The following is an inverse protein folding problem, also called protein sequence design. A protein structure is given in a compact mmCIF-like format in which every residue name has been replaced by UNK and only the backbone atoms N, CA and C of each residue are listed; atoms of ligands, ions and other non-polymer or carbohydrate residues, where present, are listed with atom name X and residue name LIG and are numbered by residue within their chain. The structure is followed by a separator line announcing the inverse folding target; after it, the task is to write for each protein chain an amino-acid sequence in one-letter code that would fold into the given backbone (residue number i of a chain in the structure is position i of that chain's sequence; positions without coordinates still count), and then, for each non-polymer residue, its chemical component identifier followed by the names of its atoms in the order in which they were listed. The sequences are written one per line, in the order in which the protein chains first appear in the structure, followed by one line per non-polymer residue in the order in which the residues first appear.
data_IF_117505241571
#
_entry.id   IF_117505241571
#
_cell.length_a   1.000
_cell.length_b   1.000
_cell.length_c   1.000
_cell.angle_alpha   90.00
_cell.angle_beta   90.00
_cell.angle_gamma   90.00
#
_symmetry.space_group_name_H-M   'P 1'
#
loop_
_entity.id
_entity.type
_entity.pdbx_description
1 polymer ?
#
# COMPACT_ATOMS: atom_id res chain seq x y z
N UNK A 1 -4.14 -16.79 46.75
CA UNK A 1 -3.96 -15.38 46.36
C UNK A 1 -3.36 -15.45 45.50
N UNK A 2 -3.86 -15.57 43.94
CA UNK A 2 -3.15 -14.74 43.14
C UNK A 2 -3.17 -13.60 43.22
N UNK A 3 -2.10 -12.52 42.89
CA UNK A 3 -2.14 -11.23 43.10
C UNK A 3 -2.26 -10.89 41.61
N UNK A 4 -4.16 -10.34 41.52
CA UNK A 4 -4.32 -9.78 40.41
C UNK A 4 -3.49 -8.60 40.38
N UNK A 5 -2.34 -8.38 39.89
CA UNK A 5 -1.64 -7.17 39.45
C UNK A 5 -2.89 -6.92 38.57
N UNK A 6 -2.89 -5.45 38.48
CA UNK A 6 -4.19 -4.87 37.74
C UNK A 6 -3.51 -3.85 36.56
N UNK A 7 -3.48 -4.76 36.09
CA UNK A 7 -2.39 -4.51 34.56
C UNK A 7 -3.07 -4.03 33.66
N UNK A 8 -3.10 -2.36 33.57
CA UNK A 8 -3.42 -1.67 32.65
C UNK A 8 -3.00 -1.63 32.05
N UNK A 9 -3.48 -1.71 30.41
CA UNK A 9 -3.72 -1.68 29.18
C UNK A 9 -3.48 -0.27 28.31
N UNK A 10 -2.35 -0.17 27.84
CA UNK A 10 -1.39 0.85 27.43
C UNK A 10 -1.72 0.96 26.04
N UNK A 11 -0.96 1.80 24.81
CA UNK A 11 -1.39 2.06 23.71
C UNK A 11 0.22 0.86 23.53
N UNK A 12 1.14 1.17 24.09
CA UNK A 12 2.16 -0.34 23.51
C UNK A 12 1.63 -1.58 23.27
N UNK A 13 0.63 -2.03 24.39
CA UNK A 13 -0.22 -3.17 24.79
C UNK A 13 -0.88 -3.61 23.21
N UNK A 14 -1.60 -2.26 23.35
CA UNK A 14 -2.89 -2.24 22.21
C UNK A 14 -2.57 -2.27 20.71
N UNK A 15 -1.29 -1.86 20.66
CA UNK A 15 -0.32 -1.62 18.98
C UNK A 15 0.60 -2.97 19.04
N UNK A 16 0.70 -3.48 19.99
CA UNK A 16 1.72 -4.89 19.56
C UNK A 16 0.66 -6.42 19.50
N UNK A 17 -0.62 -5.86 20.43
CA UNK A 17 -1.44 -7.23 19.96
C UNK A 17 -1.98 -7.20 18.49
N UNK A 18 -2.40 -5.82 18.11
CA UNK A 18 -3.34 -5.49 16.34
C UNK A 18 -1.74 -5.83 15.60
N UNK A 19 -0.37 -5.65 15.51
CA UNK A 19 0.48 -5.95 14.77
C UNK A 19 0.58 -7.31 15.05
N UNK A 20 0.41 -7.70 16.03
CA UNK A 20 0.36 -10.26 15.77
C UNK A 20 -0.52 -9.94 14.97
N UNK A 21 -1.82 -9.58 14.78
CA UNK A 21 -3.08 -10.30 14.56
C UNK A 21 -3.26 -9.71 13.23
N UNK A 22 -2.98 -8.22 12.75
CA UNK A 22 -2.70 -8.20 11.63
C UNK A 22 -1.82 -8.58 11.04
N UNK A 23 0.16 -8.94 11.37
CA UNK A 23 0.31 -10.30 10.53
C UNK A 23 -0.01 -11.68 10.36
N UNK A 24 -1.40 -11.82 11.32
CA UNK A 24 -1.42 -13.14 11.16
C UNK A 24 -2.53 -12.98 9.92
N UNK A 25 -3.46 -12.14 10.03
CA UNK A 25 -4.68 -11.98 9.09
C UNK A 25 -5.88 -11.98 9.77
N UNK A 26 -5.55 -12.29 11.15
CA UNK A 26 -6.89 -12.15 11.97
C UNK A 26 -7.26 -11.31 11.82
N UNK A 27 -8.58 -10.72 11.01
CA UNK A 27 -8.87 -9.45 11.12
C UNK A 27 -9.90 -9.03 12.19
N UNK A 28 -10.93 -9.96 12.44
CA UNK A 28 -12.36 -10.19 13.63
C UNK A 28 -11.27 -9.93 14.97
N UNK A 29 -10.39 -10.10 14.95
CA UNK A 29 -9.11 -9.87 16.27
C UNK A 29 -8.71 -8.84 16.69
N UNK A 30 -8.57 -8.46 15.44
CA UNK A 30 -7.73 -7.42 15.44
C UNK A 30 -9.09 -5.84 15.58
N UNK A 31 -10.04 -5.85 15.24
CA UNK A 31 -10.93 -5.09 15.32
C UNK A 31 -11.65 -5.96 16.43
N UNK A 32 -11.56 -6.52 17.21
CA UNK A 32 -12.11 -6.38 18.83
C UNK A 32 -10.94 -5.58 19.46
N UNK A 33 -10.32 -6.10 19.32
CA UNK A 33 -8.99 -5.42 20.45
C UNK A 33 -8.91 -3.88 19.96
N UNK A 34 -9.16 -3.04 18.39
CA UNK A 34 -9.95 -1.64 18.06
C UNK A 34 -11.01 -1.40 18.86
N UNK A 35 -12.08 -2.02 18.44
CA UNK A 35 -13.47 -1.69 19.90
C UNK A 35 -13.05 -1.94 20.87
N UNK A 36 -12.40 -2.46 21.44
CA UNK A 36 -12.13 -2.62 22.90
C UNK A 36 -11.29 -1.27 23.30
N UNK A 37 -10.04 -0.93 22.89
CA UNK A 37 -9.62 -0.10 23.05
C UNK A 37 -10.62 1.69 23.27
N UNK A 38 -11.58 1.56 21.91
CA UNK A 38 -12.35 2.67 21.96
C UNK A 38 -14.05 2.77 22.83
N UNK A 39 -13.74 1.69 23.83
CA UNK A 39 -14.87 1.91 24.98
C UNK A 39 -14.64 3.18 26.29
N UNK A 40 -15.81 3.73 26.31
CA UNK A 40 -15.34 5.09 27.14
C UNK A 40 -15.01 4.53 28.71
N UNK A 41 -14.90 3.43 29.06
CA UNK A 41 -14.25 3.15 30.57
C UNK A 41 -13.06 2.88 30.34
N UNK A 42 -12.50 2.52 28.86
CA UNK A 42 -11.20 1.99 28.78
C UNK A 42 -10.33 3.02 27.76
N UNK A 43 -11.11 3.94 27.44
CA UNK A 43 -10.40 4.71 26.40
C UNK A 43 -9.03 4.65 26.14
N UNK A 44 -8.11 4.22 25.25
CA UNK A 44 -7.05 4.45 24.72
C UNK A 44 -6.87 4.84 23.45
N UNK A 45 -6.28 6.43 23.68
CA UNK A 45 -6.16 6.66 22.30
C UNK A 45 -5.08 6.46 21.21
N UNK A 46 -5.84 6.29 20.26
CA UNK A 46 -4.77 5.77 19.03
C UNK A 46 -4.22 6.76 18.01
N UNK A 47 -3.56 6.60 17.18
CA UNK A 47 -2.43 7.15 15.87
C UNK A 47 -2.42 7.04 14.82
N UNK A 48 -2.17 7.06 13.73
CA UNK A 48 -2.00 7.00 11.78
C UNK A 48 -1.39 5.34 12.24
N UNK A 49 -0.47 5.09 12.85
CA UNK A 49 0.41 3.76 13.16
C UNK A 49 -0.42 2.60 13.12
N UNK A 50 -1.66 2.93 14.05
CA UNK A 50 -2.05 2.08 14.72
C UNK A 50 -3.54 1.81 13.57
N UNK A 51 -3.72 2.58 12.64
CA UNK A 51 -4.68 2.84 11.78
C UNK A 51 -3.87 2.04 10.39
N UNK A 52 -2.68 2.26 10.03
CA UNK A 52 -2.21 1.74 9.11
C UNK A 52 -1.48 0.12 9.66
N UNK A 53 -1.38 -0.23 10.79
CA UNK A 53 -1.47 -1.63 11.07
C UNK A 53 -2.51 -2.29 10.58
N UNK A 54 -4.05 -1.65 11.15
CA UNK A 54 -5.38 -2.22 11.09
C UNK A 54 -5.41 -2.62 9.41
N UNK A 55 -5.52 -1.51 8.58
CA UNK A 55 -5.18 -1.06 7.23
C UNK A 55 -4.47 -2.40 6.60
N UNK A 56 -2.87 -2.49 6.67
CA UNK A 56 -2.18 -3.45 6.64
C UNK A 56 -3.13 -5.19 6.74
N UNK A 57 -3.12 -5.24 8.08
CA UNK A 57 -3.66 -6.34 8.52
C UNK A 57 -5.11 -6.76 7.15
N UNK A 58 -5.70 -5.97 7.04
CA UNK A 58 -7.00 -6.08 6.29
C UNK A 58 -6.39 -6.72 4.55
N UNK A 59 -5.33 -5.75 4.54
CA UNK A 59 -4.52 -6.52 2.68
C UNK A 59 -3.93 -7.54 2.96
N UNK A 60 -3.31 -7.71 3.98
CA UNK A 60 -2.49 -9.29 4.08
C UNK A 60 -3.45 -10.38 4.21
N UNK A 61 -4.45 -10.41 4.69
CA UNK A 61 -5.96 -11.48 5.04
C UNK A 61 -6.85 -11.09 3.34
N UNK A 62 -6.50 -10.49 2.07
CA UNK A 62 -7.03 -10.51 1.21
C UNK A 62 -8.46 -9.42 1.53
N UNK A 63 -9.06 -8.88 2.30
CA UNK A 63 -9.95 -8.05 2.49
C UNK A 63 -10.02 -6.47 2.25
N UNK A 64 -9.56 -6.60 0.82
CA UNK A 64 -9.25 -5.20 0.56
C UNK A 64 -10.40 -4.40 0.53
N UNK A 65 -11.80 -5.01 0.57
CA UNK A 65 -13.17 -4.41 0.50
C UNK A 65 -13.50 -3.44 2.13
N UNK A 66 -13.56 -4.57 2.99
CA UNK A 66 -13.16 -3.82 4.75
C UNK A 66 -11.65 -3.01 5.15
N UNK A 67 -10.76 -3.16 4.04
CA UNK A 67 -9.77 -2.06 4.01
C UNK A 67 -10.28 -0.92 3.93
N UNK A 68 -11.23 -0.61 2.54
CA UNK A 68 -11.68 0.72 2.14
C UNK A 68 -12.67 0.83 3.31
N UNK A 69 -13.36 0.14 3.69
CA UNK A 69 -14.74 0.62 4.83
C UNK A 69 -13.83 1.02 5.75
N UNK A 70 -12.66 0.78 6.30
CA UNK A 70 -12.27 1.06 7.38
C UNK A 70 -11.53 2.99 7.49
N UNK A 71 -11.24 2.50 6.23
CA UNK A 71 -10.30 3.71 5.84
C UNK A 71 -11.52 5.43 5.45
N UNK A 72 -12.35 4.84 4.66
CA UNK A 72 -13.51 5.66 4.35
C UNK A 72 -14.94 6.20 5.30
N UNK A 73 -14.71 4.96 6.14
CA UNK A 73 -15.95 5.25 7.23
C UNK A 73 -15.80 5.16 8.73
N UNK A 74 -14.92 4.29 8.71
CA UNK A 74 -14.52 3.96 10.56
C UNK A 74 -13.15 5.64 11.06
N UNK A 75 -12.41 5.39 9.95
CA UNK A 75 -11.29 6.58 10.25
C UNK A 75 -11.76 7.64 10.56
N UNK A 76 -12.57 8.23 9.84
CA UNK A 76 -13.31 9.61 10.14
C UNK A 76 -13.85 9.57 11.41
N UNK A 77 -14.73 8.53 11.94
CA UNK A 77 -15.17 8.10 13.34
C UNK A 77 -14.15 8.28 14.52
N UNK A 78 -13.20 7.51 14.05
CA UNK A 78 -12.09 7.55 14.85
C UNK A 78 -11.38 8.46 15.15
N UNK A 79 -10.84 9.91 14.66
CA UNK A 79 -10.54 11.05 14.48
C UNK A 79 -11.22 12.36 15.52
N UNK A 80 -12.76 11.77 15.86
CA UNK A 80 -13.17 12.85 16.31
C UNK A 80 -12.50 12.26 18.07
N UNK A 81 -12.09 11.62 17.81
CA UNK A 81 -11.81 11.19 19.22
C UNK A 81 -10.34 10.90 19.96
N UNK A 82 -9.71 10.71 18.72
CA UNK A 82 -8.06 10.47 18.58
C UNK A 82 -7.89 11.24 16.96
N UNK A 83 -6.09 11.53 17.57
CA UNK A 83 -5.39 12.46 17.35
C UNK A 83 -4.83 11.58 16.18
N UNK A 84 -5.82 11.25 14.67
CA UNK A 84 -4.83 10.78 13.86
C UNK A 84 -4.85 11.83 12.22
N UNK A 85 -3.78 11.83 12.20
CA UNK A 85 -3.14 12.58 10.93
C UNK A 85 -3.53 12.36 9.32
N UNK A 86 -4.70 12.32 8.97
CA UNK A 86 -5.61 11.74 7.66
C UNK A 86 -4.47 11.93 6.46
N UNK A 87 -3.57 12.80 6.59
CA UNK A 87 -2.30 13.02 5.46
C UNK A 87 -1.04 11.91 5.70
N UNK A 88 -1.00 11.45 6.99
CA UNK A 88 -0.44 10.37 6.62
C UNK A 88 0.52 9.65 5.85
N UNK A 89 1.42 9.68 5.14
CA UNK A 89 2.22 8.91 3.90
C UNK A 89 2.47 7.63 3.82
N UNK A 90 2.19 6.70 4.87
CA UNK A 90 1.91 4.91 5.30
C UNK A 90 0.73 4.93 5.06
N UNK A 91 -0.52 5.51 5.91
CA UNK A 91 -1.75 5.41 5.42
C UNK A 91 -2.56 5.59 4.12
N UNK A 92 -2.13 6.46 3.15
CA UNK A 92 -1.94 6.78 2.11
C UNK A 92 -1.57 5.90 1.26
N UNK A 93 -0.12 5.81 1.35
CA UNK A 93 0.34 4.66 0.81
C UNK A 93 -0.45 3.06 0.41
N UNK A 94 -0.87 2.52 1.82
CA UNK A 94 -1.75 1.67 1.87
C UNK A 94 -3.16 1.52 0.97
N UNK A 95 -3.75 2.96 1.00
CA UNK A 95 -4.89 3.10 0.08
C UNK A 95 -4.03 3.39 -1.00
N UNK A 96 -3.78 3.11 -1.33
CA UNK A 96 -2.79 2.81 -2.67
C UNK A 96 -2.72 1.89 -3.33
N UNK A 97 -2.29 1.27 -2.32
CA UNK A 97 -1.64 -0.27 -2.26
C UNK A 97 -3.32 -1.73 -2.45
N UNK A 98 -4.00 -0.99 -1.76
CA UNK A 98 -5.95 -1.67 -1.68
C UNK A 98 -5.94 -1.20 -3.34
N UNK A 99 -6.13 -0.14 -4.07
CA UNK A 99 -6.37 0.09 -4.89
C UNK A 99 -5.69 -1.02 -6.30
N UNK A 100 -4.71 -1.43 -6.32
CA UNK A 100 -3.31 -2.34 -6.90
C UNK A 100 -4.21 -3.85 -6.71
N UNK A 101 -4.36 -4.20 -5.70
CA UNK A 101 -5.03 -5.27 -5.19
C UNK A 101 -6.07 -5.20 -5.78
N UNK A 102 -7.05 -4.77 -6.06
CA UNK A 102 -8.31 -4.52 -6.52
C UNK A 102 -8.19 -4.70 -8.22
N UNK A 103 -6.96 -4.17 -8.55
CA UNK A 103 -6.63 -4.42 -9.99
C UNK A 103 -6.20 -5.77 -10.56
N UNK A 104 -5.19 -5.75 -9.46
CA UNK A 104 -4.80 -7.27 -9.50
C UNK A 104 -6.09 -8.76 -9.73
N UNK A 105 -6.98 -8.71 -8.45
CA UNK A 105 -8.30 -9.61 -8.37
C UNK A 105 -8.79 -9.28 -8.95
N UNK A 106 -9.33 -8.07 -9.76
CA UNK A 106 -10.62 -8.13 -10.79
C UNK A 106 -10.92 -9.00 -12.05
N UNK A 107 -11.76 -9.21 -12.61
CA UNK A 107 -11.70 -10.12 -13.98
C UNK A 107 -11.31 -9.16 -14.71
N UNK A 108 -10.33 -9.65 -16.12
CA UNK A 108 -9.47 -9.09 -17.11
C UNK A 108 -11.36 -8.27 -17.93
N UNK A 109 -12.10 -8.86 -17.93
CA UNK A 109 -13.48 -8.45 -18.58
C UNK A 109 -13.75 -7.40 -17.79
N UNK A 110 -13.76 -7.30 -16.58
CA UNK A 110 -14.41 -6.05 -16.12
C UNK A 110 -13.69 -4.63 -15.73
N UNK A 111 -13.52 -4.10 -17.17
CA UNK A 111 -13.00 -2.54 -17.76
C UNK A 111 -13.09 -1.72 -16.63
N UNK A 112 -14.06 -1.17 -16.60
CA UNK A 112 -14.63 -0.18 -16.26
C UNK A 112 -14.21 -0.15 -14.88
N UNK A 113 -14.43 -1.52 -13.57
CA UNK A 113 -13.67 -1.17 -12.29
C UNK A 113 -12.13 -1.40 -12.50
N UNK A 114 -11.51 -2.35 -13.23
CA UNK A 114 -10.52 -1.58 -13.89
C UNK A 114 -9.90 -0.49 -13.80
N UNK A 115 -10.25 0.26 -14.64
CA UNK A 115 -10.21 1.35 -15.20
C UNK A 115 -10.65 2.22 -13.95
N UNK A 116 -11.31 2.55 -12.65
CA UNK A 116 -11.60 3.01 -12.06
C UNK A 116 -10.71 2.93 -10.38
N UNK A 117 -9.64 1.72 -10.15
CA UNK A 117 -9.10 1.49 -9.34
C UNK A 117 -7.79 2.05 -10.06
N UNK A 118 -7.62 1.67 -11.02
CA UNK A 118 -6.04 2.59 -11.89
C UNK A 118 -6.13 3.81 -11.87
N UNK A 119 -7.39 4.73 -12.14
CA UNK A 119 -7.07 5.91 -11.58
C UNK A 119 -6.81 6.38 -10.56
N UNK A 120 -7.83 6.02 -9.43
CA UNK A 120 -7.24 6.00 -8.49
C UNK A 120 -6.60 6.08 -7.72
N UNK A 121 -5.27 4.76 -8.20
CA UNK A 121 -4.39 4.48 -7.81
C UNK A 121 -3.19 5.97 -8.39
N UNK A 122 -3.66 6.41 -9.74
CA UNK A 122 -2.85 7.38 -10.20
C UNK A 122 -2.74 8.85 -9.15
N UNK A 123 -4.48 9.29 -9.16
CA UNK A 123 -4.63 10.02 -8.30
C UNK A 123 -3.92 10.54 -7.11
N UNK A 124 -4.12 9.41 -6.16
CA UNK A 124 -3.58 9.45 -4.62
C UNK A 124 -1.98 9.45 -5.12
N UNK A 125 -1.25 8.56 -5.80
CA UNK A 125 0.30 9.01 -6.15
C UNK A 125 0.20 10.15 -6.23
N UNK A 126 -0.08 10.62 -7.42
CA UNK A 126 -0.06 12.47 -8.25
C UNK A 126 -0.15 13.28 -6.92
N UNK A 127 -1.65 13.22 -6.55
CA UNK A 127 -2.07 14.52 -5.96
C UNK A 127 -1.83 14.24 -4.46
N UNK A 128 -1.78 12.86 -3.82
CA UNK A 128 -1.57 12.65 -2.34
C UNK A 128 -0.37 12.28 -1.85
N UNK A 129 0.44 11.28 -2.54
CA UNK A 129 1.81 10.52 -2.26
C UNK A 129 2.54 11.72 -2.61
N UNK A 130 2.52 12.24 -3.71
CA UNK A 130 3.53 13.14 -4.73
C UNK A 130 2.72 14.61 -4.96
N UNK A 131 2.26 15.50 -4.35
CA UNK A 131 1.11 16.77 -5.17
C UNK A 131 2.56 17.48 -5.93
N UNK A 132 3.57 17.63 -5.14
CA UNK A 132 4.78 18.50 -6.08
C UNK A 132 5.20 17.96 -7.47
N UNK A 133 5.22 16.90 -8.13
CA UNK A 133 5.64 16.16 -9.02
C UNK A 133 5.05 16.88 -10.18
N UNK A 134 3.72 17.40 -10.42
CA UNK A 134 3.53 18.26 -11.32
C UNK A 134 4.10 19.34 -11.93
N UNK A 135 4.88 19.86 -10.57
CA UNK A 135 5.31 21.38 -10.65
C UNK A 135 7.12 21.48 -10.86
N UNK A 136 7.84 20.46 -10.26
CA UNK A 136 9.05 20.02 -9.98
C UNK A 136 9.33 18.58 -10.29
N UNK A 137 11.25 18.58 -10.05
CA UNK A 137 11.59 17.35 -9.90
C UNK A 137 11.48 17.12 -8.69
N UNK A 138 10.64 15.49 -8.35
CA UNK A 138 10.48 14.96 -7.04
C UNK A 138 11.25 13.68 -7.23
N UNK A 139 11.75 13.49 -5.47
CA UNK A 139 12.12 11.74 -5.32
C UNK A 139 10.55 10.86 -5.03
N UNK A 140 10.59 10.12 -6.22
CA UNK A 140 9.80 8.83 -5.83
C UNK A 140 10.34 7.69 -4.69
N UNK A 141 9.86 7.43 -3.72
CA UNK A 141 10.32 5.61 -3.10
C UNK A 141 10.29 4.58 -4.16
N UNK A 142 11.56 3.96 -3.99
CA UNK A 142 11.24 2.76 -4.94
C UNK A 142 9.74 1.89 -4.77
N UNK A 143 9.47 1.48 -3.69
CA UNK A 143 8.06 0.67 -3.15
C UNK A 143 6.92 1.40 -3.93
N UNK A 144 6.60 2.75 -3.72
CA UNK A 144 5.28 3.56 -4.27
C UNK A 144 5.56 3.89 -6.05
N UNK A 145 6.80 3.69 -6.53
CA UNK A 145 7.19 3.85 -7.91
C UNK A 145 7.11 2.23 -8.36
N UNK A 146 7.59 0.94 -7.71
CA UNK A 146 7.36 -0.43 -8.04
C UNK A 146 5.62 -0.63 -8.16
N UNK A 147 4.94 0.27 -7.12
CA UNK A 147 3.42 -0.17 -7.01
C UNK A 147 3.21 0.66 -8.36
N UNK A 148 3.35 2.22 -8.94
CA UNK A 148 2.92 2.61 -9.97
C UNK A 148 3.18 1.81 -11.12
N UNK A 149 4.24 1.45 -11.21
CA UNK A 149 4.65 0.57 -12.63
C UNK A 149 3.71 -0.90 -12.56
N UNK A 150 3.69 -1.60 -11.49
CA UNK A 150 2.46 -3.00 -11.25
C UNK A 150 0.98 -2.76 -11.92
N UNK A 151 0.80 -1.05 -11.37
CA UNK A 151 -0.12 -0.94 -11.45
C UNK A 151 -1.18 -0.87 -13.62
N UNK A 152 0.11 -0.32 -14.04
CA UNK A 152 -0.01 -0.14 -15.60
C UNK A 152 0.33 -1.68 -16.24
N UNK A 153 0.93 -2.79 -15.66
CA UNK A 153 1.51 -3.88 -16.12
C UNK A 153 0.01 -4.63 -15.68
N UNK A 154 -1.14 -4.59 -14.47
CA UNK A 154 -1.69 -4.99 -14.24
C UNK A 154 -2.99 -4.80 -15.33
N UNK A 155 -3.38 -3.98 -15.54
CA UNK A 155 -4.37 -2.91 -16.46
C UNK A 155 -4.45 -3.70 -17.58
N UNK A 156 -3.25 -4.07 -17.67
CA UNK A 156 -2.79 -4.53 -19.31
C UNK A 156 -2.64 -6.25 -18.82
N UNK A 157 -3.04 -6.58 -18.33
CA UNK A 157 -2.74 -8.44 -17.77
C UNK A 157 -2.93 -9.35 -19.18
N UNK A 158 -3.69 -8.97 -19.86
CA UNK A 158 -3.94 -9.69 -21.18
C UNK A 158 -2.93 -9.66 -21.88
N UNK A 159 -2.32 -8.53 -21.84
CA UNK A 159 -1.07 -8.41 -23.04
C UNK A 159 -0.45 -7.67 -22.45
N UNK A 160 0.14 -7.80 -21.58
CA UNK A 160 1.68 -6.72 -20.97
C UNK A 160 2.23 -5.90 -21.63
N UNK A 161 2.62 -5.93 -23.10
CA UNK A 161 3.06 -5.27 -23.91
C UNK A 161 2.59 -3.53 -24.54
N UNK A 162 1.24 -3.88 -24.13
CA UNK A 162 0.85 -2.63 -24.09
C UNK A 162 0.68 -1.96 -23.18
N UNK A 163 1.04 -1.99 -21.87
CA UNK A 163 1.93 -1.13 -21.28
C UNK A 163 3.32 -0.97 -21.19
N UNK A 164 4.05 -1.19 -22.13
CA UNK A 164 5.15 -0.85 -22.26
C UNK A 164 5.30 0.68 -22.72
N UNK A 165 4.74 1.31 -23.53
CA UNK A 165 4.23 2.67 -23.89
C UNK A 165 4.50 3.44 -22.47
N UNK A 166 3.84 2.86 -21.55
CA UNK A 166 3.56 3.28 -20.24
C UNK A 166 4.52 3.42 -19.62
N UNK A 167 5.33 2.21 -19.38
CA UNK A 167 6.57 2.53 -18.57
C UNK A 167 6.94 2.75 -19.04
N UNK A 168 7.77 3.53 -20.38
CA UNK A 168 8.77 4.00 -20.85
C UNK A 168 8.42 5.00 -20.77
N UNK A 169 6.97 5.89 -21.15
CA UNK A 169 7.03 7.34 -20.44
C UNK A 169 7.34 7.41 -19.17
N UNK A 170 6.80 6.83 -18.41
CA UNK A 170 7.21 7.18 -16.69
C UNK A 170 9.07 6.98 -16.59
N UNK A 171 9.46 5.88 -17.24
CA UNK A 171 10.89 5.97 -17.01
C UNK A 171 11.54 7.16 -17.53
N UNK A 172 11.41 7.35 -18.69
CA UNK A 172 11.74 8.29 -19.30
C UNK A 172 11.64 9.59 -20.12
N UNK A 173 10.12 9.50 -20.30
CA UNK A 173 9.78 10.54 -20.30
C UNK A 173 9.37 11.73 -19.15
N UNK A 174 8.52 11.35 -18.53
CA UNK A 174 8.23 12.62 -17.11
C UNK A 174 9.53 12.61 -16.72
N UNK A 175 9.99 13.57 -16.61
CA UNK A 175 11.21 14.50 -16.26
C UNK A 175 11.29 14.67 -15.02
N UNK A 176 10.08 14.77 -14.53
CA UNK A 176 9.91 15.30 -13.05
C UNK A 176 9.71 14.04 -12.03
N UNK A 177 10.37 12.89 -11.92
CA UNK A 177 10.07 11.57 -11.46
C UNK A 177 11.18 11.71 -11.26
N UNK A 178 11.93 11.73 -10.29
CA UNK A 178 13.49 11.26 -9.40
C UNK A 178 12.70 9.80 -8.75
N UNK A 179 13.89 9.16 -9.40
CA UNK A 179 13.87 7.64 -9.13
C UNK A 179 14.82 7.08 -8.97
N UNK A 180 15.21 6.01 -7.74
CA UNK A 180 16.58 5.17 -8.01
C UNK A 180 16.63 4.03 -8.75
N UNK A 181 15.92 3.71 -9.40
CA UNK A 181 16.06 2.87 -10.53
C UNK A 181 17.01 2.72 -11.40
N UNK A 182 18.44 1.77 -11.07
CA UNK A 182 19.27 1.67 -12.43
C UNK A 182 18.51 0.22 -13.22
N UNK A 183 17.48 0.58 -14.17
CA UNK A 183 17.75 -0.74 -14.94
C UNK A 183 18.40 -0.86 -16.15
N UNK A 184 19.88 0.14 -15.88
CA UNK A 184 20.62 -0.04 -16.93
C UNK A 184 21.73 -0.78 -16.55
N UNK A 185 22.06 -2.66 -17.16
CA UNK A 185 22.93 -3.17 -17.04
C UNK A 185 24.18 -2.74 -17.94
N UNK A 186 25.41 -2.71 -17.88
CA UNK A 186 25.94 -3.07 -19.33
C UNK A 186 25.85 -4.09 -19.67
N UNK A 187 26.00 -4.60 -21.09
CA UNK A 187 26.14 -6.01 -21.46
C UNK A 187 27.38 -6.38 -21.39
N UNK A 188 26.99 -7.44 -20.60
CA UNK A 188 28.28 -8.19 -20.54
C UNK A 188 29.35 -8.68 -21.47
N UNK A 189 28.67 -8.84 -22.77
CA UNK A 189 29.61 -9.26 -23.94
C UNK A 189 30.06 -7.90 -24.42
N UNK A 190 29.02 -6.91 -24.63
CA UNK A 190 29.73 -5.49 -25.27
C UNK A 190 29.09 -4.48 -24.30
N UNK A 191 30.47 -3.88 -23.45
CA UNK A 191 30.84 -3.00 -22.54
C UNK A 191 30.21 -1.70 -23.12
N UNK A 192 30.01 -1.59 -24.55
CA UNK A 192 29.05 -0.18 -25.41
C UNK A 192 28.21 0.45 -25.08
N UNK A 193 27.22 -0.90 -25.18
CA UNK A 193 25.35 -1.58 -25.43
C UNK A 193 24.71 -1.51 -23.49
N UNK A 194 24.09 -0.63 -23.47
CA UNK A 194 23.07 -0.51 -22.22
C UNK A 194 21.79 -1.09 -22.39
N UNK A 195 21.90 -2.09 -21.24
CA UNK A 195 20.43 -2.93 -21.25
C UNK A 195 19.98 -2.74 -20.69
N UNK A 196 18.29 -2.50 -20.45
CA UNK A 196 17.43 -2.56 -20.09
C UNK A 196 16.85 -3.82 -19.08
N UNK A 197 17.51 -3.88 -17.41
CA UNK A 197 17.80 -5.13 -16.77
C UNK A 197 16.56 -5.37 -15.97
N UNK A 198 15.62 -6.34 -16.79
CA UNK A 198 14.13 -6.45 -15.92
C UNK A 198 14.95 -7.75 -15.18
N UNK A 199 15.26 -7.97 -14.64
CA UNK A 199 16.02 -9.44 -13.46
C UNK A 199 15.30 -9.02 -12.65
N UNK A 200 15.36 -7.94 -11.79
CA UNK A 200 14.42 -7.53 -10.52
C UNK A 200 12.66 -7.64 -11.10
N UNK A 201 12.21 -7.84 -11.77
CA UNK A 201 10.79 -8.15 -12.45
C UNK A 201 10.17 -9.91 -12.43
N UNK A 202 11.85 -10.80 -12.25
CA UNK A 202 11.55 -11.79 -12.34
C UNK A 202 10.51 -12.37 -10.75
N UNK A 203 9.44 -13.08 -10.55
CA UNK A 203 9.11 -13.32 -9.30
C UNK A 203 10.36 -14.69 -8.74
N UNK A 204 10.27 -14.97 -7.87
CA UNK A 204 10.81 -16.03 -7.64
C UNK A 204 10.54 -17.29 -7.91
N UNK A 205 11.02 -17.92 -8.24
CA UNK A 205 10.25 -19.51 -9.28
C UNK A 205 10.53 -19.98 -7.81
N UNK A 206 9.07 -20.12 -7.60
CA UNK A 206 8.75 -21.51 -6.29
C UNK A 206 9.36 -22.38 -7.03
N UNK A 207 10.57 -22.93 -6.90
CA UNK A 207 11.02 -24.28 -7.26
C UNK A 207 10.07 -25.22 -6.15
N UNK A 208 9.05 -25.98 -6.17
CA UNK A 208 8.64 -26.72 -5.56
C UNK A 208 10.41 -28.35 -5.49
N UNK A 209 10.45 -28.49 -4.49
CA UNK A 209 11.08 -29.77 -4.39
C UNK A 209 10.33 -30.88 -3.35
#
# INVERSE_FOLDING_TARGET
MMHDFNIEIDIISISSMLSVYAKCGETNKMMEILNYSQRQEKFISINEVTCATIMSGFLKANKVQEMFDFCDNQIPKLTLNNNINLQDKLMISLKSVGHLKMIETLDENEIEKLSFHHQQLLDIFQNELYPDIKFKPTSISLKDFNNLIEAYVLLNKKSWMKAVKDVETILFQKSNYIHSLSYWHQDILNKKQILLDFTYFSTPTTYKN
#
